data_IF_968501881215
#
_entry.id   IF_968501881215
#
_cell.length_a   1.000
_cell.length_b   1.000
_cell.length_c   1.000
_cell.angle_alpha   90.00
_cell.angle_beta   90.00
_cell.angle_gamma   90.00
#
_symmetry.space_group_name_H-M   'P 1'
#
loop_
_entity.id
_entity.type
_entity.pdbx_description
1 polymer ?
#
# COMPACT_ATOMS: atom_id res chain seq x y z
N UNK A 1 -1.93 3.78 -14.45
CA UNK A 1 -2.52 2.13 -14.04
C UNK A 1 -0.70 1.88 -14.13
N UNK A 2 -0.24 0.87 -13.27
CA UNK A 2 0.87 0.36 -13.36
C UNK A 2 0.71 -1.32 -13.11
N UNK A 3 0.16 -1.42 -13.94
CA UNK A 3 -0.72 -3.48 -13.28
C UNK A 3 0.34 -3.85 -13.49
N UNK A 4 0.56 -5.02 -12.82
CA UNK A 4 1.54 -6.09 -13.14
C UNK A 4 1.93 -6.76 -14.21
N UNK A 5 1.90 -8.22 -13.91
CA UNK A 5 1.60 -8.58 -15.35
C UNK A 5 0.35 -9.26 -15.04
N UNK A 6 -0.37 -8.54 -16.79
CA UNK A 6 -1.36 -9.14 -16.92
C UNK A 6 -2.16 -9.80 -18.20
N UNK A 7 -2.94 -9.54 -18.35
CA UNK A 7 -3.12 -10.50 -20.12
C UNK A 7 -3.34 -9.49 -20.95
N UNK A 8 -3.03 -10.05 -22.32
CA UNK A 8 -2.92 -9.54 -23.26
C UNK A 8 -4.35 -8.49 -23.60
N UNK A 9 -5.51 -9.21 -22.96
CA UNK A 9 -6.62 -8.40 -22.71
C UNK A 9 -6.94 -6.90 -22.24
N UNK A 10 -6.46 -7.48 -21.04
CA UNK A 10 -6.61 -6.37 -19.99
C UNK A 10 -5.43 -4.93 -20.20
N UNK A 11 -4.46 -5.77 -21.38
CA UNK A 11 -3.59 -4.39 -21.64
C UNK A 11 -4.64 -4.13 -22.67
N UNK A 12 -5.11 -4.58 -23.76
CA UNK A 12 -5.68 -4.39 -24.43
C UNK A 12 -7.10 -2.82 -24.31
N UNK A 13 -7.81 -3.35 -23.13
CA UNK A 13 -8.48 -2.97 -22.40
C UNK A 13 -8.31 -1.33 -21.97
N UNK A 14 -6.88 -1.33 -20.78
CA UNK A 14 -6.13 -0.37 -20.80
C UNK A 14 -5.76 0.75 -21.75
N UNK A 15 -5.41 0.48 -23.07
CA UNK A 15 -4.90 1.08 -24.08
C UNK A 15 -6.30 1.68 -24.42
N UNK A 16 -7.28 1.07 -24.37
CA UNK A 16 -8.60 1.55 -24.78
C UNK A 16 -9.01 3.05 -24.08
N UNK A 17 -8.60 2.89 -22.82
CA UNK A 17 -9.25 4.39 -21.93
C UNK A 17 -8.13 5.46 -22.06
N UNK A 18 -7.08 5.13 -22.43
CA UNK A 18 -6.21 6.16 -22.77
C UNK A 18 -5.51 6.83 -21.48
N UNK A 19 -5.90 6.09 -20.30
CA UNK A 19 -4.93 6.08 -19.07
C UNK A 19 -3.29 5.99 -19.38
N UNK A 20 -2.50 6.21 -18.81
CA UNK A 20 -1.19 5.93 -18.42
C UNK A 20 -1.27 4.53 -18.47
N UNK A 21 -0.77 3.64 -19.26
CA UNK A 21 -0.36 2.61 -18.77
C UNK A 21 1.14 1.94 -18.86
N UNK A 22 1.57 1.47 -17.65
CA UNK A 22 3.36 1.40 -17.07
C UNK A 22 3.48 -0.23 -17.44
N UNK A 23 3.53 -0.66 -18.95
CA UNK A 23 3.91 -2.00 -19.28
C UNK A 23 5.21 -2.79 -18.20
N UNK A 24 5.23 -4.26 -18.04
CA UNK A 24 6.28 -4.51 -17.03
C UNK A 24 7.04 -5.44 -17.73
N UNK A 25 7.07 -5.76 -19.07
CA UNK A 25 7.87 -6.61 -19.65
C UNK A 25 7.85 -6.22 -21.05
N UNK A 26 9.31 -6.89 -21.76
CA UNK A 26 9.27 -6.58 -23.28
C UNK A 26 8.08 -7.49 -24.00
N UNK A 27 7.20 -8.70 -23.72
CA UNK A 27 6.48 -8.95 -24.45
C UNK A 27 4.91 -8.15 -24.65
N UNK A 28 4.64 -7.53 -22.95
CA UNK A 28 3.47 -5.94 -23.27
C UNK A 28 3.91 -5.03 -23.92
N UNK A 29 4.55 -4.86 -24.00
CA UNK A 29 5.59 -3.50 -25.05
C UNK A 29 5.17 -4.17 -26.42
N UNK A 30 5.50 -5.09 -26.64
CA UNK A 30 5.02 -5.77 -28.17
C UNK A 30 3.81 -5.88 -28.80
N UNK A 31 2.92 -6.65 -27.27
CA UNK A 31 1.79 -6.38 -27.48
C UNK A 31 1.07 -4.97 -27.81
N UNK A 32 1.15 -3.94 -26.75
CA UNK A 32 0.57 -2.61 -27.18
C UNK A 32 1.25 -2.21 -28.76
N UNK A 33 2.55 -2.15 -28.73
CA UNK A 33 2.71 -1.74 -30.08
C UNK A 33 2.30 -2.18 -31.29
N UNK A 34 1.95 -3.86 -31.61
CA UNK A 34 1.14 -4.42 -32.16
C UNK A 34 -0.03 -3.87 -32.39
N UNK A 35 -0.74 -4.15 -31.53
CA UNK A 35 -2.38 -2.83 -31.42
C UNK A 35 -2.45 -2.12 -31.65
N UNK A 36 -1.23 -0.99 -31.75
CA UNK A 36 -1.08 0.42 -32.27
C UNK A 36 -1.88 1.56 -30.66
N UNK A 37 -1.53 1.20 -29.34
CA UNK A 37 -2.01 1.66 -28.20
C UNK A 37 -1.41 3.17 -28.24
N UNK A 38 -2.44 3.96 -28.34
CA UNK A 38 -2.27 5.95 -28.46
C UNK A 38 -1.05 6.42 -27.76
N UNK A 39 -0.25 5.35 -26.31
CA UNK A 39 0.50 5.51 -25.65
C UNK A 39 1.62 4.40 -25.08
N UNK A 40 2.43 4.15 -25.16
CA UNK A 40 3.49 3.64 -24.76
C UNK A 40 3.82 4.30 -23.05
N UNK A 41 4.17 3.62 -22.13
CA UNK A 41 4.72 3.40 -20.99
C UNK A 41 5.06 2.53 -20.23
N UNK A 42 6.30 2.40 -19.80
CA UNK A 42 6.99 1.30 -19.30
C UNK A 42 7.59 1.69 -17.75
N UNK A 43 7.03 0.37 -16.98
CA UNK A 43 7.98 0.02 -15.69
C UNK A 43 9.30 -0.15 -15.80
N UNK A 44 10.51 0.28 -14.80
CA UNK A 44 11.89 0.10 -15.10
C UNK A 44 12.09 -0.85 -13.74
N UNK A 45 12.44 -1.88 -13.43
CA UNK A 45 12.64 -2.14 -12.35
C UNK A 45 13.97 -2.17 -11.75
N UNK A 46 13.56 -1.22 -11.12
CA UNK A 46 15.58 -0.20 -10.41
C UNK A 46 16.25 -1.07 -9.82
N UNK A 47 15.81 -2.13 -9.04
CA UNK A 47 15.84 -3.59 -8.17
C UNK A 47 16.84 -4.42 -8.76
N UNK A 48 16.30 -5.08 -10.01
CA UNK A 48 17.02 -5.78 -10.82
C UNK A 48 16.13 -6.96 -10.40
N UNK A 49 15.00 -7.32 -9.85
CA UNK A 49 14.44 -8.18 -8.94
C UNK A 49 13.63 -9.22 -9.69
N UNK A 50 13.19 -9.86 -9.48
CA UNK A 50 12.25 -10.88 -9.76
C UNK A 50 10.55 -10.10 -9.88
N UNK A 51 10.39 -8.88 -9.47
CA UNK A 51 9.25 -7.80 -9.69
C UNK A 51 9.27 -7.67 -11.02
N UNK A 52 7.89 -6.93 -11.38
CA UNK A 52 7.52 -6.78 -12.50
C UNK A 52 7.88 -5.14 -12.74
N UNK A 53 8.57 -5.34 -14.17
CA UNK A 53 9.04 -4.26 -15.03
C UNK A 53 10.21 -4.87 -15.86
N UNK A 54 10.09 -4.01 -16.40
CA UNK A 54 11.45 -4.27 -17.46
C UNK A 54 12.81 -4.07 -16.73
N UNK A 55 13.42 -5.10 -17.19
CA UNK A 55 15.10 -5.29 -16.46
C UNK A 55 15.70 -4.00 -17.21
N UNK A 56 17.18 -3.86 -15.81
CA UNK A 56 18.13 -2.90 -16.87
C UNK A 56 18.85 -3.48 -17.83
N UNK A 57 19.18 -4.48 -18.14
CA UNK A 57 19.97 -5.25 -19.29
C UNK A 57 18.87 -5.64 -20.18
N UNK A 58 17.86 -5.42 -20.04
CA UNK A 58 16.88 -5.40 -21.14
C UNK A 58 16.31 -3.77 -22.30
N UNK A 59 16.97 -2.94 -21.42
CA UNK A 59 16.69 -1.48 -22.16
C UNK A 59 17.02 -1.20 -23.11
N UNK A 60 17.97 -1.94 -23.81
CA UNK A 60 18.54 -1.56 -24.94
C UNK A 60 17.96 -2.66 -26.31
N UNK A 61 17.03 -3.46 -25.92
CA UNK A 61 16.30 -4.33 -26.05
C UNK A 61 14.88 -3.57 -26.33
N UNK A 62 14.21 -3.05 -25.06
CA UNK A 62 13.42 -2.09 -25.15
C UNK A 62 13.55 -0.97 -26.53
N UNK A 63 14.32 -0.26 -25.98
CA UNK A 63 14.69 0.85 -27.11
C UNK A 63 14.96 0.39 -28.63
N UNK A 64 15.51 -0.98 -28.86
CA UNK A 64 15.36 -1.26 -30.50
C UNK A 64 13.80 -1.59 -31.19
N UNK A 65 13.43 -2.35 -30.05
CA UNK A 65 11.69 -2.26 -30.08
C UNK A 65 11.41 -1.29 -30.61
N UNK A 66 11.31 -0.25 -29.67
CA UNK A 66 10.67 1.03 -29.69
C UNK A 66 10.63 1.80 -31.37
N UNK A 67 12.49 1.64 -31.75
CA UNK A 67 12.87 2.39 -32.91
C UNK A 67 12.19 1.62 -33.82
N UNK A 68 11.92 -0.03 -34.25
CA UNK A 68 11.40 -0.37 -34.93
C UNK A 68 10.18 -0.23 -35.66
N UNK A 69 9.00 -0.24 -34.18
CA UNK A 69 7.88 0.99 -34.54
C UNK A 69 7.98 1.77 -34.74
N UNK A 70 8.56 3.17 -34.64
CA UNK A 70 8.94 4.26 -35.06
C UNK A 70 8.01 4.90 -33.95
N UNK A 71 8.49 4.69 -32.16
CA UNK A 71 7.94 5.14 -31.34
C UNK A 71 8.30 5.44 -30.68
N UNK A 72 8.23 6.22 -29.67
CA UNK A 72 9.07 6.97 -28.23
C UNK A 72 8.10 6.50 -27.38
N UNK A 73 8.62 6.56 -26.05
CA UNK A 73 8.16 6.32 -24.99
C UNK A 73 6.86 7.79 -24.53
N UNK A 74 5.80 7.88 -24.20
CA UNK A 74 5.31 8.47 -23.09
C UNK A 74 5.47 8.85 -21.93
N UNK A 75 6.21 8.12 -21.09
CA UNK A 75 6.79 8.26 -19.72
C UNK A 75 7.11 6.56 -19.75
N UNK A 76 8.71 6.97 -18.57
CA UNK A 76 9.26 5.62 -18.08
C UNK A 76 8.91 5.76 -16.31
N UNK A 77 8.30 4.95 -15.20
CA UNK A 77 7.96 4.82 -14.30
C UNK A 77 9.50 3.73 -13.62
N UNK A 78 9.64 4.10 -12.50
CA UNK A 78 10.95 3.66 -11.47
C UNK A 78 9.81 3.25 -10.31
N UNK A 79 10.19 1.41 -9.76
CA UNK A 79 9.52 1.65 -8.53
C UNK A 79 10.41 1.02 -7.61
N UNK A 80 10.93 1.31 -6.33
CA UNK A 80 12.19 0.88 -6.07
C UNK A 80 11.25 0.24 -4.49
N UNK A 81 10.22 -0.02 -4.34
CA UNK A 81 9.90 -0.83 -3.28
C UNK A 81 9.29 0.37 -2.08
N UNK A 82 9.20 0.31 -0.71
CA UNK A 82 8.37 0.74 0.14
C UNK A 82 8.74 0.74 0.94
N UNK A 83 8.73 2.34 1.70
CA UNK A 83 9.86 2.18 3.29
C UNK A 83 10.92 2.98 3.04
N UNK A 84 11.02 3.68 2.22
CA UNK A 84 12.88 4.08 1.73
C UNK A 84 12.77 5.48 1.81
N UNK A 85 14.34 5.98 3.00
CA UNK A 85 14.30 6.39 3.08
C UNK A 85 14.53 7.95 2.38
N UNK A 86 14.83 9.16 2.89
CA UNK A 86 14.77 10.14 1.69
C UNK A 86 16.07 9.99 0.72
N UNK A 87 17.12 9.56 1.44
CA UNK A 87 18.61 9.56 0.81
C UNK A 87 18.47 8.21 -0.80
N UNK A 88 17.48 7.11 -0.07
CA UNK A 88 17.26 6.35 -1.23
C UNK A 88 16.34 6.79 -2.32
N UNK A 89 15.73 7.17 -2.21
CA UNK A 89 14.73 7.95 -3.20
C UNK A 89 15.28 8.78 -3.65
N UNK A 90 16.00 9.68 -3.21
CA UNK A 90 17.17 11.10 -4.40
C UNK A 90 18.08 10.47 -5.15
N UNK A 91 18.96 9.14 -4.31
CA UNK A 91 19.37 8.13 -5.48
C UNK A 91 18.91 7.22 -6.11
N UNK A 92 17.62 7.01 -6.29
CA UNK A 92 17.08 6.75 -7.36
C UNK A 92 16.27 7.51 -8.48
N UNK A 93 15.96 8.95 -7.65
CA UNK A 93 16.09 9.74 -8.93
C UNK A 93 17.36 9.92 -9.83
N UNK A 94 18.38 10.24 -9.30
CA UNK A 94 19.31 10.42 -10.24
C UNK A 94 19.48 9.09 -10.98
N UNK A 95 19.61 7.93 -10.98
CA UNK A 95 19.55 6.77 -11.48
C UNK A 95 18.61 6.54 -12.49
N UNK A 96 17.48 7.38 -12.34
CA UNK A 96 16.09 7.34 -12.82
C UNK A 96 16.74 8.50 -14.45
N UNK A 97 17.30 9.33 -13.89
CA UNK A 97 17.78 10.47 -14.74
C UNK A 97 18.74 9.89 -15.59
N UNK A 98 19.59 9.15 -15.40
CA UNK A 98 20.74 8.50 -16.04
C UNK A 98 19.89 7.54 -16.95
N UNK A 99 19.15 6.46 -16.62
CA UNK A 99 18.38 6.07 -17.82
C UNK A 99 17.14 6.83 -18.77
N UNK A 100 16.91 7.79 -18.62
CA UNK A 100 16.15 8.73 -19.21
C UNK A 100 17.03 9.02 -20.46
N UNK A 101 17.89 9.94 -19.79
CA UNK A 101 19.31 10.30 -21.03
C UNK A 101 19.62 9.59 -21.77
N UNK A 102 20.06 8.20 -21.35
CA UNK A 102 20.43 7.06 -22.24
C UNK A 102 19.61 6.45 -22.75
N UNK A 103 18.67 5.94 -22.74
CA UNK A 103 17.82 5.19 -23.39
C UNK A 103 16.67 5.75 -23.84
N UNK A 104 15.77 6.95 -23.39
CA UNK A 104 14.49 7.56 -23.62
C UNK A 104 14.31 8.81 -23.61
N UNK A 105 15.71 9.81 -24.07
CA UNK A 105 15.53 11.03 -24.05
C UNK A 105 14.35 11.65 -24.76
N UNK A 106 13.57 11.29 -25.67
CA UNK A 106 12.44 11.81 -26.36
C UNK A 106 10.78 11.25 -25.20
N UNK A 107 11.31 10.86 -23.84
CA UNK A 107 10.26 10.80 -22.84
C UNK A 107 9.34 11.62 -22.59
N UNK A 108 7.88 11.77 -22.53
CA UNK A 108 7.32 13.11 -21.77
C UNK A 108 7.74 13.32 -20.69
N UNK A 109 7.63 12.07 -19.86
CA UNK A 109 7.88 12.35 -18.37
C UNK A 109 8.46 10.83 -17.82
N UNK A 110 9.01 11.38 -16.82
CA UNK A 110 9.43 10.24 -15.68
C UNK A 110 8.74 10.04 -14.81
N UNK A 111 8.27 8.98 -13.86
CA UNK A 111 7.03 8.99 -12.87
C UNK A 111 7.78 8.00 -11.98
N UNK A 112 8.55 8.68 -10.85
CA UNK A 112 9.19 8.31 -9.32
C UNK A 112 8.43 6.98 -8.43
N UNK A 113 7.21 6.95 -8.83
CA UNK A 113 5.76 5.99 -8.61
C UNK A 113 6.00 6.31 -6.74
N UNK A 114 5.73 5.50 -6.01
CA UNK A 114 5.35 5.58 -4.80
C UNK A 114 6.57 5.16 -3.72
N UNK A 115 6.48 4.64 -2.42
CA UNK A 115 7.81 4.27 -1.58
C UNK A 115 8.21 4.76 -0.87
N UNK A 116 7.88 6.21 -0.65
CA UNK A 116 8.14 6.97 0.26
C UNK A 116 7.78 6.22 1.83
N UNK A 117 8.66 6.80 2.67
CA UNK A 117 8.74 6.11 4.04
C UNK A 117 7.68 6.55 4.77
N UNK A 118 7.12 5.93 6.21
CA UNK A 118 6.40 6.22 6.75
C UNK A 118 6.69 5.79 8.09
N UNK A 119 6.83 6.08 9.38
CA UNK A 119 7.17 5.95 10.48
C UNK A 119 5.82 5.48 11.47
N UNK A 120 5.59 4.00 11.77
CA UNK A 120 4.82 3.76 12.59
C UNK A 120 4.58 4.06 13.81
N UNK A 121 6.07 3.84 14.68
CA UNK A 121 6.20 3.59 15.63
C UNK A 121 6.51 5.35 16.26
N UNK A 122 6.81 6.23 15.54
CA UNK A 122 6.81 7.34 16.02
C UNK A 122 4.98 8.46 16.50
N UNK A 123 5.27 8.90 17.55
CA UNK A 123 4.24 9.13 18.32
C UNK A 123 3.47 10.51 17.57
N UNK A 124 4.79 12.09 17.28
CA UNK A 124 4.68 13.22 16.80
C UNK A 124 3.97 12.67 15.30
N UNK A 125 2.78 13.34 14.78
CA UNK A 125 2.43 13.61 13.78
C UNK A 125 3.78 14.15 12.95
N UNK A 126 4.43 14.92 12.79
CA UNK A 126 5.51 15.04 11.84
C UNK A 126 7.02 14.56 11.70
N UNK A 127 6.63 13.88 12.49
CA UNK A 127 7.83 12.65 12.92
C UNK A 127 7.65 11.37 12.00
N UNK A 128 6.17 11.45 11.34
CA UNK A 128 5.99 9.96 10.64
C UNK A 128 6.19 10.13 9.10
N UNK A 129 5.85 11.20 8.93
CA UNK A 129 5.73 11.50 7.26
C UNK A 129 7.12 11.99 6.64
N UNK A 130 7.59 11.59 5.58
CA UNK A 130 8.55 11.79 5.04
C UNK A 130 8.76 12.79 4.19
N UNK A 131 10.15 13.50 4.57
CA UNK A 131 10.52 15.22 3.98
C UNK A 131 10.45 15.22 2.24
N UNK A 132 9.54 15.54 2.27
CA UNK A 132 8.46 15.97 1.19
C UNK A 132 9.81 17.38 0.39
N UNK A 133 9.44 18.62 1.13
CA UNK A 133 10.25 19.76 0.98
C UNK A 133 11.65 19.65 0.60
N UNK A 134 12.48 18.53 1.77
CA UNK A 134 14.11 18.57 1.45
C UNK A 134 14.12 17.83 -0.15
N UNK A 135 13.08 16.40 -0.43
CA UNK A 135 13.12 15.51 -1.53
C UNK A 135 13.10 16.37 -2.61
N UNK A 136 12.01 17.61 -2.91
CA UNK A 136 11.49 17.77 -4.09
C UNK A 136 12.91 19.23 -4.29
N UNK A 137 13.37 19.35 -3.05
CA UNK A 137 14.46 20.72 -3.42
C UNK A 137 15.67 19.66 -4.19
N UNK A 138 15.90 18.33 -3.57
CA UNK A 138 16.99 17.95 -3.98
C UNK A 138 16.55 17.18 -5.04
N UNK A 139 15.97 16.81 -5.59
CA UNK A 139 15.44 16.26 -7.14
C UNK A 139 15.06 17.46 -8.26
N UNK A 140 15.09 18.79 -7.77
CA UNK A 140 15.02 19.81 -9.04
C UNK A 140 16.69 20.34 -9.06
N UNK A 141 17.05 19.98 -7.88
CA UNK A 141 18.71 20.08 -7.90
C UNK A 141 19.39 19.50 -8.98
N UNK A 142 18.99 18.11 -8.83
CA UNK A 142 19.16 16.87 -9.78
C UNK A 142 19.56 16.94 -11.06
N UNK A 143 17.86 17.74 -11.16
CA UNK A 143 17.31 18.08 -12.90
C UNK A 143 17.84 18.71 -13.30
N UNK A 144 18.12 20.02 -12.75
CA UNK A 144 19.07 21.23 -13.24
C UNK A 144 20.45 20.63 -13.63
N UNK A 145 21.65 20.01 -12.74
CA UNK A 145 22.27 19.36 -12.34
C UNK A 145 22.96 18.07 -13.56
N UNK A 146 21.85 17.89 -14.27
CA UNK A 146 21.85 16.61 -14.79
C UNK A 146 21.37 17.25 -16.79
N UNK A 147 20.86 18.49 -16.75
CA UNK A 147 20.32 18.89 -17.48
C UNK A 147 18.61 18.18 -18.38
N UNK A 148 18.13 17.63 -17.35
CA UNK A 148 17.02 17.34 -17.61
C UNK A 148 15.81 18.87 -18.51
N UNK A 149 15.23 18.33 -19.33
CA UNK A 149 14.79 18.97 -20.31
C UNK A 149 13.36 19.54 -19.40
N UNK A 150 13.24 20.93 -19.51
CA UNK A 150 12.31 21.30 -18.02
C UNK A 150 10.52 21.27 -18.75
N UNK A 151 10.57 20.71 -19.89
CA UNK A 151 9.14 20.13 -20.47
C UNK A 151 8.85 18.39 -20.25
N UNK A 152 10.04 18.25 -19.37
CA UNK A 152 9.93 16.46 -19.05
C UNK A 152 8.78 16.52 -17.24
N UNK A 153 7.59 15.83 -17.49
CA UNK A 153 6.87 16.38 -16.51
C UNK A 153 7.36 14.68 -15.88
N UNK A 154 7.50 15.25 -14.05
CA UNK A 154 7.45 14.03 -13.23
C UNK A 154 6.03 14.11 -12.23
N UNK A 155 6.31 12.71 -12.22
CA UNK A 155 5.07 12.06 -11.70
C UNK A 155 5.24 11.29 -9.88
N UNK A 156 4.09 10.95 -9.21
CA UNK A 156 4.64 10.30 -8.37
C UNK A 156 3.34 9.77 -7.91
N UNK A 157 3.47 8.26 -7.04
CA UNK A 157 2.42 7.83 -6.62
C UNK A 157 2.38 7.73 -5.01
N UNK A 158 2.48 8.65 -4.16
CA UNK A 158 2.50 8.19 -3.00
C UNK A 158 0.87 7.61 -2.31
N UNK A 159 1.36 6.98 -1.46
CA UNK A 159 0.08 6.09 -0.56
C UNK A 159 0.39 5.98 0.81
N UNK A 160 0.92 5.08 0.98
CA UNK A 160 0.96 4.39 2.93
C UNK A 160 1.69 6.30 3.22
N UNK A 161 2.62 7.37 2.59
CA UNK A 161 2.84 8.14 3.76
C UNK A 161 1.45 9.07 3.69
N UNK A 162 0.60 9.79 2.51
CA UNK A 162 -0.38 10.31 2.40
C UNK A 162 -1.60 9.71 3.11
N UNK A 163 -1.61 8.31 3.28
CA UNK A 163 -2.93 7.92 3.67
C UNK A 163 -2.93 7.16 5.40
N UNK A 164 -1.81 6.86 5.55
CA UNK A 164 -1.49 6.00 6.52
C UNK A 164 -2.11 6.39 7.78
N UNK A 165 -1.62 7.99 8.43
CA UNK A 165 -2.31 8.18 9.61
C UNK A 165 -3.71 8.86 9.33
N UNK A 166 -4.26 8.77 8.16
CA UNK A 166 -5.80 9.28 7.69
C UNK A 166 -6.85 8.22 8.59
N UNK A 167 -6.27 7.00 8.92
CA UNK A 167 -7.07 5.98 9.50
C UNK A 167 -7.02 5.37 10.54
N UNK A 168 -8.07 5.02 11.34
CA UNK A 168 -7.81 4.19 12.58
C UNK A 168 -8.70 3.09 12.41
N UNK A 169 -8.58 1.94 13.02
CA UNK A 169 -9.15 0.32 13.39
C UNK A 169 -9.55 0.69 14.61
N UNK A 170 -11.06 0.95 15.38
CA UNK A 170 -11.50 0.72 16.37
C UNK A 170 -12.22 -0.67 16.49
N UNK A 171 -11.94 -0.74 17.78
CA UNK A 171 -12.38 -2.64 18.12
C UNK A 171 -13.11 -2.54 19.56
N UNK A 172 -14.12 -3.56 19.67
CA UNK A 172 -14.15 -4.04 21.16
C UNK A 172 -13.58 -4.89 21.74
N UNK A 173 -12.86 -4.42 23.34
CA UNK A 173 -12.06 -5.82 23.97
C UNK A 173 -13.46 -6.28 24.37
N UNK A 174 -13.16 -7.82 24.01
CA UNK A 174 -14.15 -8.94 24.62
C UNK A 174 -13.83 -9.79 25.57
N UNK A 175 -13.01 -9.16 27.17
CA UNK A 175 -12.93 -9.61 28.09
C UNK A 175 -11.40 -8.85 28.91
N UNK A 176 -11.72 -8.90 29.81
CA UNK A 176 -10.18 -8.54 30.82
C UNK A 176 -9.54 -9.53 30.34
N UNK A 177 -8.40 -8.85 30.40
CA UNK A 177 -6.39 -9.30 30.03
C UNK A 177 -6.43 -10.38 30.51
N UNK A 178 -6.12 -11.94 29.94
CA UNK A 178 -6.07 -12.95 29.95
C UNK A 178 -4.70 -13.36 30.41
N UNK A 179 -4.09 -13.32 31.39
CA UNK A 179 -2.41 -13.65 31.61
C UNK A 179 -2.42 -15.36 32.22
N UNK A 180 -1.49 -15.88 31.65
CA UNK A 180 -0.95 -17.56 31.88
C UNK A 180 0.30 -17.50 31.80
N UNK A 181 1.10 -18.72 32.68
CA UNK A 181 2.06 -18.91 33.37
C UNK A 181 3.53 -18.51 31.55
N UNK A 182 2.62 -18.47 30.11
CA UNK A 182 3.70 -18.11 29.73
C UNK A 182 3.66 -16.62 28.24
N UNK A 183 2.19 -16.15 28.49
CA UNK A 183 2.05 -15.21 27.74
C UNK A 183 0.65 -14.31 28.77
N UNK A 184 0.25 -12.96 28.55
CA UNK A 184 -0.89 -12.40 28.51
C UNK A 184 -1.48 -11.80 26.80
N UNK A 185 -2.65 -12.00 27.06
CA UNK A 185 -3.18 -11.13 25.29
C UNK A 185 -3.99 -10.37 25.95
N UNK A 186 -4.95 -9.44 25.19
CA UNK A 186 -5.97 -8.59 24.84
C UNK A 186 -6.62 -9.14 23.78
N UNK A 187 -7.95 -9.41 23.72
CA UNK A 187 -8.81 -10.13 23.15
C UNK A 187 -10.07 -9.59 22.44
N UNK A 188 -9.90 -9.06 21.28
CA UNK A 188 -10.66 -7.86 20.47
C UNK A 188 -11.21 -9.02 19.66
N UNK A 189 -12.66 -8.13 19.30
CA UNK A 189 -13.64 -8.43 18.00
C UNK A 189 -12.98 -8.28 16.77
N UNK A 190 -11.59 -7.77 16.49
CA UNK A 190 -11.07 -8.06 15.21
C UNK A 190 -10.22 -9.25 15.15
N UNK A 191 -9.25 -9.03 13.99
CA UNK A 191 -8.69 -10.30 13.76
C UNK A 191 -7.36 -9.92 12.77
N UNK A 192 -6.39 -10.64 12.83
CA UNK A 192 -5.49 -10.35 11.92
C UNK A 192 -5.86 -9.85 10.52
N UNK A 193 -6.83 -10.49 9.84
CA UNK A 193 -7.61 -10.73 8.78
C UNK A 193 -8.13 -9.22 8.43
N UNK A 194 -8.25 -8.48 9.18
CA UNK A 194 -8.83 -6.87 9.25
C UNK A 194 -7.20 -5.85 8.28
N UNK A 195 -6.31 -6.41 8.82
CA UNK A 195 -4.83 -5.77 8.69
C UNK A 195 -3.18 -6.40 8.73
N UNK A 196 -3.58 -7.87 7.85
CA UNK A 196 -2.97 -8.80 7.66
C UNK A 196 -1.20 -8.37 7.38
N UNK A 197 -0.84 -7.27 6.63
CA UNK A 197 0.30 -6.38 6.38
C UNK A 197 1.22 -6.07 7.99
N UNK A 198 0.58 -5.50 9.19
CA UNK A 198 1.51 -5.28 10.30
C UNK A 198 2.29 -6.30 10.48
N UNK A 199 1.37 -7.84 10.55
CA UNK A 199 2.51 -9.21 11.00
C UNK A 199 3.04 -9.20 10.46
N UNK A 200 2.53 -9.48 8.62
CA UNK A 200 3.34 -9.86 7.99
C UNK A 200 4.96 -9.03 7.52
N UNK A 201 4.52 -7.56 7.71
CA UNK A 201 5.46 -7.33 7.40
C UNK A 201 6.40 -6.64 8.67
N UNK A 202 6.62 -6.78 9.77
CA UNK A 202 6.43 -6.44 11.16
C UNK A 202 6.32 -5.26 11.38
N UNK A 203 5.30 -4.44 11.14
CA UNK A 203 4.88 -3.38 11.07
C UNK A 203 4.32 -2.94 12.47
N UNK A 204 4.89 -2.30 13.50
CA UNK A 204 4.23 -1.50 14.56
C UNK A 204 2.95 -0.45 14.45
N UNK A 205 2.33 -0.73 15.56
CA UNK A 205 1.10 0.67 15.26
C UNK A 205 1.11 1.00 16.50
N UNK A 206 1.34 2.49 16.74
CA UNK A 206 0.62 3.16 18.17
C UNK A 206 -0.96 2.44 17.98
N UNK A 207 -1.08 2.63 19.67
CA UNK A 207 -2.37 1.77 20.25
C UNK A 207 -2.77 2.96 21.18
N UNK A 208 -4.12 3.29 21.02
CA UNK A 208 -4.97 3.61 22.53
C UNK A 208 -5.95 2.61 23.26
N UNK A 209 -6.54 2.81 24.20
CA UNK A 209 -7.53 2.02 25.48
C UNK A 209 -8.51 2.99 25.30
N UNK A 210 -9.76 2.82 24.84
CA UNK A 210 -10.90 4.08 25.33
C UNK A 210 -11.81 3.35 26.36
N UNK A 211 -12.08 3.56 27.42
CA UNK A 211 -13.07 3.64 28.37
C UNK A 211 -14.97 3.56 27.27
N UNK A 212 -15.80 2.82 28.22
CA UNK A 212 -17.08 2.63 27.56
C UNK A 212 -17.89 4.23 27.39
N UNK A 213 -16.89 5.15 27.32
CA UNK A 213 -17.46 6.55 26.88
C UNK A 213 -16.69 7.25 25.90
N UNK A 214 -15.81 6.35 25.31
CA UNK A 214 -14.97 6.55 24.33
C UNK A 214 -13.91 7.73 24.81
N UNK A 215 -13.41 7.59 26.47
CA UNK A 215 -12.22 8.13 26.47
C UNK A 215 -11.44 7.29 26.60
N UNK A 216 -10.20 8.16 26.22
CA UNK A 216 -8.58 8.07 26.58
C UNK A 216 -8.44 7.06 28.32
N UNK A 217 -7.96 6.06 28.03
CA UNK A 217 -7.46 5.10 29.68
C UNK A 217 -6.03 5.53 29.64
N UNK A 218 -5.69 6.52 30.01
CA UNK A 218 -4.01 6.80 30.24
C UNK A 218 -3.76 6.58 31.82
N UNK A 219 -2.84 5.27 31.78
CA UNK A 219 -2.66 4.76 32.92
C UNK A 219 -1.28 4.09 32.76
N UNK A 220 -0.28 4.27 33.69
CA UNK A 220 1.16 3.70 33.37
C UNK A 220 1.36 2.58 34.40
N UNK A 221 0.32 2.30 34.78
CA UNK A 221 0.28 0.76 35.23
C UNK A 221 -0.41 -0.09 34.29
N UNK A 222 -0.03 -1.24 34.24
CA UNK A 222 -1.02 -2.14 33.27
C UNK A 222 0.00 -3.19 33.16
N UNK A 223 -0.39 -3.98 31.53
CA UNK A 223 0.62 -5.18 31.64
C UNK A 223 0.84 -5.59 29.92
N UNK A 224 2.17 -5.89 29.47
CA UNK A 224 2.73 -5.91 28.52
C UNK A 224 1.80 -7.25 27.51
N UNK A 225 0.75 -6.98 27.11
CA UNK A 225 0.24 -8.71 25.99
C UNK A 225 0.08 -7.92 24.74
N UNK A 226 -0.02 -9.58 24.09
CA UNK A 226 -0.24 -9.52 22.67
C UNK A 226 -1.51 -9.18 22.41
N UNK A 227 -2.16 -8.10 21.36
CA UNK A 227 -3.68 -8.74 20.73
C UNK A 227 -3.52 -9.47 20.29
N UNK A 228 -4.85 -9.96 20.17
CA UNK A 228 -5.35 -11.42 19.79
C UNK A 228 -6.68 -10.97 19.15
N UNK A 229 -6.92 -11.35 18.07
CA UNK A 229 -8.61 -11.47 17.56
C UNK A 229 -9.32 -12.80 18.19
N UNK A 230 -10.58 -12.41 17.89
CA UNK A 230 -11.57 -13.69 18.28
C UNK A 230 -11.49 -15.15 17.49
N UNK A 231 -10.34 -15.27 16.17
CA UNK A 231 -10.91 -16.25 15.89
C UNK A 231 -9.96 -17.76 15.70
N UNK A 232 -9.92 -18.81 15.74
CA UNK A 232 -9.66 -20.34 16.23
C UNK A 232 -7.66 -19.88 15.70
N UNK A 233 -7.61 -19.51 14.90
CA UNK A 233 -6.19 -19.46 14.30
C UNK A 233 -5.37 -19.04 15.26
N UNK A 234 -4.01 -19.84 15.52
CA UNK A 234 -3.07 -20.23 16.02
C UNK A 234 -2.56 -18.34 16.31
N UNK A 235 -1.92 -18.14 14.92
CA UNK A 235 -1.55 -16.76 14.80
C UNK A 235 -2.32 -15.74 14.37
N UNK A 236 -3.61 -15.58 15.26
CA UNK A 236 -4.44 -14.44 14.87
C UNK A 236 -3.85 -12.84 15.39
N UNK A 237 -3.00 -12.81 15.84
CA UNK A 237 -2.47 -11.40 16.41
C UNK A 237 -2.28 -10.43 15.28
N UNK A 238 -2.81 -9.31 15.70
CA UNK A 238 -3.40 -7.80 15.16
C UNK A 238 -2.29 -7.23 14.70
N UNK A 239 -1.41 -7.47 16.17
CA UNK A 239 -0.07 -6.76 15.83
C UNK A 239 1.33 -6.99 16.64
N UNK A 240 2.75 -7.07 15.56
CA UNK A 240 3.62 -7.91 16.45
C UNK A 240 4.07 -7.73 17.27
N UNK A 241 4.47 -9.00 18.39
CA UNK A 241 5.17 -7.96 19.24
C UNK A 241 3.94 -7.95 20.66
N UNK A 242 3.99 -7.32 21.68
CA UNK A 242 3.58 -7.06 23.00
C UNK A 242 3.32 -5.23 22.92
N UNK A 243 1.93 -4.72 23.16
CA UNK A 243 1.78 -4.08 23.47
C UNK A 243 1.53 -3.37 25.17
N UNK A 244 1.48 -2.22 25.68
CA UNK A 244 0.81 -1.68 26.90
C UNK A 244 -0.70 -1.78 27.15
N UNK A 245 -1.63 -2.71 27.89
CA UNK A 245 -2.42 -2.83 28.06
C UNK A 245 -2.55 -1.94 29.23
N UNK A 246 -2.99 -0.75 29.74
CA UNK A 246 -3.07 -0.05 30.80
C UNK A 246 -4.40 -0.92 31.71
N UNK A 247 -3.97 -0.47 33.15
CA UNK A 247 -5.03 -1.40 34.46
C UNK A 247 -6.70 -0.45 34.04
N UNK A 248 -7.13 -1.32 34.41
CA UNK A 248 -8.53 -1.10 33.99
C UNK A 248 -9.70 -1.72 32.40
N UNK A 249 -8.81 -2.26 31.50
CA UNK A 249 -9.29 -2.63 30.70
C UNK A 249 -9.96 -3.61 30.56
N UNK A 250 -11.20 -3.70 30.49
CA UNK A 250 -12.17 -4.71 30.39
C UNK A 250 -13.06 -4.78 29.40
N UNK A 251 -13.97 -6.11 29.45
CA UNK A 251 -14.88 -6.20 28.18
C UNK A 251 -15.63 -5.10 27.56
N UNK A 252 -15.78 -3.93 28.32
CA UNK A 252 -16.29 -2.52 27.78
C UNK A 252 -15.49 -1.34 27.50
N UNK A 253 -14.47 -1.96 27.44
CA UNK A 253 -13.31 -0.98 26.91
C UNK A 253 -13.46 -0.96 25.17
N UNK A 254 -12.66 -0.41 24.65
CA UNK A 254 -12.56 -0.13 23.21
C UNK A 254 -10.56 -0.09 23.07
N UNK A 255 -10.58 -0.66 22.16
CA UNK A 255 -8.89 -0.55 21.17
C UNK A 255 -8.97 0.05 20.04
N UNK A 256 -7.86 1.19 20.21
CA UNK A 256 -7.42 1.95 18.54
C UNK A 256 -6.45 1.47 18.18
N UNK A 257 -6.21 0.83 17.05
CA UNK A 257 -4.93 1.17 16.30
C UNK A 257 -4.78 2.16 15.39
N UNK A 258 -3.90 3.17 15.55
CA UNK A 258 -3.79 4.26 15.01
C UNK A 258 -3.23 4.03 13.34
N UNK A 259 -2.59 4.69 12.33
CA UNK A 259 -2.20 4.48 11.38
C UNK A 259 -2.34 3.49 10.09
N UNK A 260 -3.89 3.28 10.08
CA UNK A 260 -4.46 2.01 9.23
C UNK A 260 -4.91 2.74 8.23
N UNK A 261 -5.06 3.78 7.46
CA UNK A 261 -5.34 4.23 6.23
C UNK A 261 -4.62 3.52 5.27
N UNK A 262 -3.93 3.22 5.29
CA UNK A 262 -3.30 2.37 4.00
C UNK A 262 -2.79 1.11 4.27
N UNK A 263 -3.04 0.28 3.01
CA UNK A 263 -2.76 -1.18 3.34
C UNK A 263 -3.24 -2.06 4.26
N UNK A 264 -4.62 -1.39 4.99
CA UNK A 264 -5.33 -2.41 5.71
C UNK A 264 -6.39 -3.24 5.15
N UNK A 265 -7.51 -2.15 5.26
CA UNK A 265 -8.65 -2.41 4.98
C UNK A 265 -8.42 -3.13 3.05
N UNK A 266 -7.94 -2.50 2.36
CA UNK A 266 -7.47 -2.97 0.72
C UNK A 266 -6.78 -4.44 0.96
N UNK A 267 -6.11 -4.67 1.95
CA UNK A 267 -5.63 -6.23 2.39
C UNK A 267 -6.46 -7.22 2.96
N UNK A 268 -7.68 -6.52 3.27
CA UNK A 268 -8.75 -7.86 4.09
C UNK A 268 -8.58 -8.99 3.75
N UNK A 269 -8.76 -10.10 4.49
CA UNK A 269 -8.64 -11.54 4.03
C UNK A 269 -10.06 -12.07 4.27
N UNK A 270 -10.78 -12.42 3.49
CA UNK A 270 -12.01 -13.43 3.88
C UNK A 270 -11.53 -15.35 4.28
N UNK A 271 -11.09 -14.75 5.19
CA UNK A 271 -10.35 -16.13 5.87
C UNK A 271 -11.22 -16.62 7.17
N UNK A 272 -11.22 -18.03 7.33
CA UNK A 272 -12.38 -17.94 8.92
C UNK A 272 -13.70 -17.37 8.78
N UNK A 273 -14.12 -16.49 7.83
CA UNK A 273 -15.45 -15.80 7.61
C UNK A 273 -15.43 -14.75 8.28
N UNK A 274 -13.84 -14.19 8.72
CA UNK A 274 -13.79 -12.66 9.04
C UNK A 274 -14.30 -11.99 8.24
N UNK A 275 -15.76 -10.67 8.56
CA UNK A 275 -15.96 -10.48 7.37
C UNK A 275 -14.99 -8.83 7.61
N UNK A 276 -15.16 -7.71 6.46
CA UNK A 276 -14.81 -6.89 6.48
C UNK A 276 -15.34 -5.99 7.41
N UNK A 277 -14.52 -5.10 8.07
CA UNK A 277 -14.75 -4.17 9.07
C UNK A 277 -15.87 -3.14 8.11
N UNK A 278 -16.42 -1.89 8.87
CA UNK A 278 -17.25 -1.01 8.46
C UNK A 278 -16.16 0.05 8.59
N UNK A 279 -16.26 0.62 7.13
CA UNK A 279 -15.47 2.36 7.03
C UNK A 279 -16.29 3.11 6.79
N UNK A 280 -15.80 4.18 8.04
CA UNK A 280 -16.52 5.53 8.26
C UNK A 280 -15.88 6.88 8.19
N UNK A 281 -16.06 7.47 7.03
CA UNK A 281 -15.65 9.24 6.94
C UNK A 281 -16.21 9.74 7.89
N UNK A 282 -15.32 10.24 8.88
CA UNK A 282 -15.15 11.42 9.64
C UNK A 282 -15.03 12.26 8.91
N UNK A 283 -16.11 13.87 8.47
CA UNK A 283 -15.86 15.37 7.83
C UNK A 283 -15.41 16.07 8.82
N UNK A 284 -15.02 16.95 8.20
CA UNK A 284 -14.12 18.55 8.70
C UNK A 284 -15.52 18.83 9.81
N UNK A 285 -16.39 18.86 9.61
CA UNK A 285 -17.39 19.68 10.49
C UNK A 285 -18.06 18.44 11.62
N UNK A 286 -17.53 17.28 12.06
CA UNK A 286 -17.81 16.22 12.86
C UNK A 286 -18.80 15.33 12.51
N UNK A 287 -19.28 15.45 11.04
CA UNK A 287 -20.13 14.50 10.56
C UNK A 287 -20.17 13.07 10.65
N UNK A 288 -20.22 12.68 10.25
CA UNK A 288 -19.79 10.79 10.01
C UNK A 288 -20.79 10.06 8.65
N UNK A 289 -20.27 10.07 8.12
CA UNK A 289 -21.03 9.10 6.60
C UNK A 289 -20.29 7.55 6.49
N UNK A 290 -21.24 6.51 6.46
CA UNK A 290 -21.10 5.10 6.39
C UNK A 290 -20.15 5.04 4.98
N UNK A 291 -18.93 4.77 4.67
CA UNK A 291 -18.51 4.43 3.22
C UNK A 291 -18.47 3.32 2.70
N UNK A 292 -18.50 2.35 3.35
CA UNK A 292 -18.75 1.14 3.52
C UNK A 292 -18.90 0.34 4.23
N UNK A 293 -20.18 -0.60 4.18
CA UNK A 293 -21.07 -1.38 5.18
C UNK A 293 -20.26 -2.29 5.79
N UNK A 294 -20.38 -2.63 7.01
CA UNK A 294 -19.80 -3.82 7.24
C UNK A 294 -19.93 -5.24 6.69
N UNK A 295 -19.24 -6.20 6.52
CA UNK A 295 -19.68 -7.75 6.13
C UNK A 295 -20.44 -8.19 7.11
N UNK A 296 -21.12 -9.22 6.50
CA UNK A 296 -22.01 -10.43 7.08
C UNK A 296 -21.44 -12.08 7.49
N UNK A 297 -21.72 -12.75 8.51
CA UNK A 297 -21.17 -14.04 8.47
C UNK A 297 -22.07 -14.71 7.33
N UNK A 298 -22.39 -14.34 6.25
CA UNK A 298 -23.14 -14.87 4.88
C UNK A 298 -22.70 -14.52 3.60
N UNK A 299 -21.51 -13.35 3.60
CA UNK A 299 -20.70 -12.72 2.66
C UNK A 299 -20.64 -13.60 1.91
N UNK A 300 -19.54 -14.73 2.09
CA UNK A 300 -19.14 -16.16 1.53
C UNK A 300 -19.97 -16.89 0.65
N UNK A 301 -21.06 -16.72 1.02
CA UNK A 301 -22.38 -17.41 0.46
C UNK A 301 -23.06 -16.98 -0.70
N UNK A 302 -22.81 -15.27 -0.96
CA UNK A 302 -23.39 -14.59 -1.80
C UNK A 302 -23.05 -15.13 -3.08
N UNK A 303 -21.74 -15.92 -3.08
CA UNK A 303 -21.11 -16.71 -4.57
C UNK A 303 -21.24 -18.09 -4.69
N UNK A 304 -22.53 -18.82 -3.60
CA UNK A 304 -22.59 -19.96 -3.92
C UNK A 304 -24.30 -20.14 -4.70
N UNK A 305 -23.33 -21.30 -5.80
CA UNK A 305 -24.77 -20.84 -6.74
C UNK A 305 -25.93 -21.98 -5.64
N UNK A 306 -27.08 -21.27 -6.85
CA UNK A 306 -27.96 -22.71 -5.22
C UNK A 306 -28.36 -24.05 -5.91
N UNK A 307 -27.69 -24.18 -6.73
CA UNK A 307 -27.48 -25.31 -7.76
C UNK A 307 -25.84 -26.05 -8.02
N UNK A 308 -24.74 -26.97 -7.83
CA UNK A 308 -24.25 -27.16 -8.33
C UNK A 308 -24.26 -27.53 -9.94
N UNK A 309 -23.48 -26.14 -10.88
CA UNK A 309 -23.39 -26.62 -11.85
C UNK A 309 -22.37 -26.83 -12.64
N UNK A 310 -22.56 -27.51 -13.82
CA UNK A 310 -21.05 -27.77 -14.47
C UNK A 310 -20.47 -27.55 -15.07
N UNK A 311 -19.27 -27.02 -15.22
CA UNK A 311 -18.09 -25.76 -15.15
C UNK A 311 -18.19 -25.79 -16.72
N UNK A 312 -18.50 -24.98 -17.83
CA UNK A 312 -18.82 -24.60 -18.61
C UNK A 312 -17.00 -24.24 -19.34
N UNK A 313 -16.38 -25.48 -20.18
CA UNK A 313 -15.01 -25.38 -21.25
C UNK A 313 -15.76 -24.66 -21.90
#
# INVERSE_FOLDING_TARGET
MSPGHVSDEEISFWDSTRCPTFLASLDEVAHSLATRAPSISVRVDSLDSGKPGVKYGELPQLTALLQQHGRDLDCVEVYCGSGNSLDDMVRTVEEMFEVFQKHFPTARGINFAGGHGFDYDAHAEADKHFDWPQYFRRLAEAAERMNIPQDVKFLFEPARDVLADTGALLMSVERSVITTPVSSIVVTDGSRMLMPSAQLRNRGHNTAFLDRNMREIVEERGISAAVRGRTILRNDYLLPGDIHVPEGVDATSFMVVLDTGAYCATQHMEFLNVPPAAEILVNSDGTMDLITAAGDELDKWRNLLAEKQPVKS
#
